data_IF_207443034376
#
_entry.id   IF_207443034376
#
_cell.length_a   1.000
_cell.length_b   1.000
_cell.length_c   1.000
_cell.angle_alpha   90.00
_cell.angle_beta   90.00
_cell.angle_gamma   90.00
#
_symmetry.space_group_name_H-M   'P 1'
#
loop_
_entity.id
_entity.type
_entity.pdbx_description
1 polymer ?
#
# COMPACT_ATOMS: atom_id res chain seq x y z
N UNK A 1 -4.14 -10.88 15.31
CA UNK A 1 -3.20 -9.49 15.34
C UNK A 1 -4.04 -8.47 14.87
N UNK A 2 -4.60 -7.39 15.09
CA UNK A 2 -5.53 -6.79 14.92
C UNK A 2 -6.84 -7.24 14.10
N UNK A 3 -6.44 -7.62 12.80
CA UNK A 3 -7.84 -8.06 12.21
C UNK A 3 -8.61 -9.07 13.01
N UNK A 4 -7.77 -10.18 13.11
CA UNK A 4 -8.47 -11.33 14.00
C UNK A 4 -8.91 -11.20 15.35
N UNK A 5 -8.44 -10.01 15.90
CA UNK A 5 -8.86 -9.40 17.10
C UNK A 5 -10.20 -8.86 16.54
N UNK A 6 -10.04 -7.69 15.64
CA UNK A 6 -11.31 -6.69 15.41
C UNK A 6 -12.50 -7.24 14.72
N UNK A 7 -11.89 -8.54 13.73
CA UNK A 7 -12.67 -9.03 12.63
C UNK A 7 -13.50 -10.34 12.90
N UNK A 8 -12.65 -11.01 13.70
CA UNK A 8 -12.56 -12.61 14.32
C UNK A 8 -11.96 -13.35 12.92
N UNK A 9 -11.53 -12.56 12.19
CA UNK A 9 -10.70 -13.33 10.50
C UNK A 9 -9.48 -14.62 11.27
N UNK A 10 -9.52 -15.56 10.87
CA UNK A 10 -8.50 -16.68 11.01
C UNK A 10 -7.25 -16.10 10.97
N UNK A 11 -6.19 -16.27 11.62
CA UNK A 11 -4.88 -16.00 11.59
C UNK A 11 -4.05 -16.83 10.79
N UNK A 12 -2.95 -15.92 10.11
CA UNK A 12 -2.36 -17.00 9.17
C UNK A 12 -2.54 -16.38 7.79
N UNK A 13 -1.36 -16.99 7.15
CA UNK A 13 -1.28 -17.07 5.59
C UNK A 13 -2.09 -15.99 4.89
N UNK A 14 -1.96 -14.46 5.09
CA UNK A 14 -2.10 -13.56 4.82
C UNK A 14 -2.13 -13.30 3.34
N UNK A 15 -0.94 -13.68 2.68
CA UNK A 15 -0.46 -13.98 0.93
C UNK A 15 -1.24 -14.53 0.54
N UNK A 16 -1.46 -16.28 0.98
CA UNK A 16 -2.42 -16.84 0.66
C UNK A 16 -3.73 -16.45 -0.05
N UNK A 17 -4.17 -15.84 1.63
CA UNK A 17 -5.95 -15.91 1.08
C UNK A 17 -6.05 -14.57 -0.19
N UNK A 18 -5.06 -13.58 -0.14
CA UNK A 18 -4.94 -12.24 -0.77
C UNK A 18 -4.96 -12.52 -2.35
N UNK A 19 -4.12 -13.60 -2.64
CA UNK A 19 -3.73 -14.36 -4.09
C UNK A 19 -5.17 -15.03 -4.73
N UNK A 20 -5.57 -15.52 -3.11
CA UNK A 20 -7.46 -16.41 -3.70
C UNK A 20 -8.19 -14.76 -4.07
N UNK A 21 -8.12 -14.37 -2.88
CA UNK A 21 -8.99 -13.17 -3.10
C UNK A 21 -8.93 -12.33 -4.18
N UNK A 22 -7.79 -12.09 -4.72
CA UNK A 22 -7.66 -11.70 -6.05
C UNK A 22 -7.61 -12.35 -7.16
N UNK A 23 -7.46 -13.42 -7.50
CA UNK A 23 -7.66 -14.51 -8.39
C UNK A 23 -9.52 -14.52 -8.38
N UNK A 24 -10.00 -14.38 -7.25
CA UNK A 24 -11.89 -14.29 -7.98
C UNK A 24 -12.02 -12.86 -7.96
N UNK A 25 -11.50 -11.78 -7.06
CA UNK A 25 -11.94 -10.51 -7.23
C UNK A 25 -12.02 -9.80 -8.73
N UNK A 26 -11.05 -9.99 -9.87
CA UNK A 26 -10.43 -9.24 -10.88
C UNK A 26 -11.31 -9.80 -12.18
N UNK A 27 -11.82 -11.27 -12.18
CA UNK A 27 -12.69 -11.60 -12.97
C UNK A 27 -13.81 -11.40 -12.73
N UNK A 28 -14.56 -11.31 -11.84
CA UNK A 28 -16.08 -10.93 -11.09
C UNK A 28 -16.29 -9.10 -11.41
N UNK A 29 -15.31 -7.98 -11.21
CA UNK A 29 -15.15 -7.08 -11.68
C UNK A 29 -14.81 -6.90 -13.17
N UNK A 30 -14.53 -7.77 -13.39
CA UNK A 30 -14.78 -7.71 -15.66
C UNK A 30 -15.91 -8.63 -15.60
N UNK A 31 -16.98 -8.39 -14.86
CA UNK A 31 -18.15 -9.21 -15.41
C UNK A 31 -18.15 -10.90 -15.90
N UNK A 32 -17.37 -11.44 -15.15
CA UNK A 32 -16.32 -12.79 -15.66
C UNK A 32 -17.38 -14.01 -14.72
N UNK A 33 -17.45 -15.03 -15.28
CA UNK A 33 -17.98 -15.86 -14.61
C UNK A 33 -16.72 -16.90 -13.77
N UNK A 34 -16.62 -17.38 -12.21
CA UNK A 34 -16.25 -17.77 -11.04
C UNK A 34 -16.47 -19.03 -11.28
N UNK A 35 -15.58 -19.95 -11.07
CA UNK A 35 -16.06 -21.06 -10.12
C UNK A 35 -14.33 -21.43 -9.48
N UNK A 36 -14.35 -21.00 -8.67
CA UNK A 36 -13.00 -20.85 -7.73
C UNK A 36 -13.29 -21.77 -6.43
N UNK A 37 -12.59 -22.71 -5.94
CA UNK A 37 -12.58 -22.93 -4.84
C UNK A 37 -10.96 -23.59 -4.13
N UNK A 38 -10.96 -23.22 -3.26
CA UNK A 38 -9.62 -23.29 -2.92
C UNK A 38 -9.24 -23.51 -1.09
N UNK A 39 -8.18 -22.91 -0.36
CA UNK A 39 -8.15 -23.54 0.80
C UNK A 39 -8.99 -22.48 1.68
N UNK A 40 -8.77 -21.59 1.23
CA UNK A 40 -9.08 -20.39 2.01
C UNK A 40 -10.90 -19.24 1.56
N UNK A 41 -11.10 -19.73 0.51
CA UNK A 41 -11.87 -19.42 -0.43
C UNK A 41 -12.81 -20.36 -0.98
N UNK A 42 -14.12 -20.42 -1.41
CA UNK A 42 -14.82 -20.88 -2.47
C UNK A 42 -15.32 -19.51 -2.95
N UNK A 43 -15.87 -19.76 -3.94
CA UNK A 43 -16.93 -18.34 -5.00
C UNK A 43 -17.09 -19.19 -6.72
N UNK A 44 -18.71 -18.81 -6.50
CA UNK A 44 -18.97 -19.60 -7.75
C UNK A 44 -20.23 -18.27 -7.93
N UNK A 45 -19.83 -18.19 -9.32
CA UNK A 45 -21.11 -17.00 -9.72
C UNK A 45 -20.11 -16.15 -11.10
N UNK A 46 -21.22 -15.01 -11.04
CA UNK A 46 -20.88 -13.83 -11.82
C UNK A 46 -21.63 -12.70 -11.62
N UNK A 47 -20.86 -11.36 -11.09
CA UNK A 47 -21.16 -10.05 -10.92
C UNK A 47 -21.28 -9.70 -12.46
N UNK A 48 -22.67 -9.18 -12.77
CA UNK A 48 -23.05 -7.99 -13.99
C UNK A 48 -23.32 -6.65 -13.78
N UNK A 49 -23.08 -5.64 -13.85
CA UNK A 49 -23.82 -4.39 -13.55
C UNK A 49 -23.75 -3.75 -14.90
N UNK A 50 -24.63 -3.57 -15.67
CA UNK A 50 -24.82 -3.08 -16.71
C UNK A 50 -24.19 -1.49 -17.01
N UNK A 51 -23.38 -0.85 -17.76
CA UNK A 51 -23.24 0.56 -18.26
C UNK A 51 -21.60 1.13 -17.26
N UNK A 52 -21.02 -0.28 -16.95
CA UNK A 52 -20.11 0.28 -15.85
C UNK A 52 -18.49 -0.31 -16.22
N UNK A 53 -17.40 0.42 -15.95
CA UNK A 53 -16.24 -0.27 -16.31
C UNK A 53 -15.31 -0.87 -15.05
N UNK A 54 -14.82 -1.60 -15.14
CA UNK A 54 -13.82 -1.99 -14.13
C UNK A 54 -13.08 -1.59 -13.73
N UNK A 55 -13.50 -0.87 -12.22
CA UNK A 55 -12.50 0.10 -11.59
C UNK A 55 -10.60 -0.59 -11.43
N UNK A 56 -9.91 0.23 -10.95
CA UNK A 56 -8.57 -0.26 -10.64
C UNK A 56 -8.28 -0.90 -9.42
N UNK A 57 -7.51 -1.90 -9.62
CA UNK A 57 -7.21 -2.81 -7.85
C UNK A 57 -6.00 -2.21 -7.10
N UNK A 58 -5.74 -1.93 -6.41
CA UNK A 58 -4.58 -1.20 -5.71
C UNK A 58 -4.64 -2.12 -4.17
N UNK A 59 -3.46 -2.93 -3.97
CA UNK A 59 -3.87 -3.40 -3.36
C UNK A 59 -2.05 -3.02 -2.06
N UNK A 60 -2.58 -2.24 -0.89
CA UNK A 60 -1.81 -1.75 0.13
C UNK A 60 -0.80 -2.84 0.51
N UNK A 61 0.61 -2.81 0.48
CA UNK A 61 1.20 -3.52 0.01
C UNK A 61 2.91 -2.53 0.78
N UNK A 62 3.14 -3.67 1.79
CA UNK A 62 4.70 -3.18 2.85
C UNK A 62 5.96 -4.33 2.45
N UNK A 63 5.40 -5.43 2.81
CA UNK A 63 5.83 -7.07 2.82
C UNK A 63 6.80 -7.23 1.33
N UNK A 64 7.48 -7.56 0.96
CA UNK A 64 7.88 -8.37 -0.03
C UNK A 64 6.84 -9.84 -0.80
N UNK A 65 6.15 -10.08 0.14
CA UNK A 65 5.15 -10.76 -0.48
C UNK A 65 3.98 -10.88 -1.12
N UNK A 66 3.78 -9.50 -0.45
CA UNK A 66 2.47 -8.98 -0.55
C UNK A 66 3.00 -7.87 -2.36
N UNK A 67 4.36 -7.29 -2.07
CA UNK A 67 4.36 -6.29 -2.84
C UNK A 67 4.61 -7.54 -4.21
N UNK A 68 4.84 -8.32 -4.09
CA UNK A 68 4.72 -9.39 -5.64
C UNK A 68 3.88 -9.82 -5.77
N UNK A 69 2.54 -10.09 -5.01
CA UNK A 69 0.85 -10.38 -5.45
C UNK A 69 0.40 -8.69 -5.63
N UNK A 70 0.68 -7.80 -5.91
CA UNK A 70 0.22 -6.45 -5.85
C UNK A 70 0.90 -6.59 -7.75
N UNK A 71 2.10 -6.83 -7.61
CA UNK A 71 2.68 -6.53 -9.27
C UNK A 71 1.84 -7.89 -9.92
N UNK A 72 2.08 -8.96 -9.25
CA UNK A 72 1.14 -10.01 -10.26
C UNK A 72 -0.48 -9.93 -10.63
N UNK A 73 -1.46 -9.12 -9.50
CA UNK A 73 -2.53 -9.73 -9.55
C UNK A 73 -3.31 -8.31 -9.60
N UNK A 74 -2.79 -6.70 -9.34
CA UNK A 74 -3.18 -5.75 -9.03
C UNK A 74 -2.34 -4.89 -10.17
N UNK A 75 -3.51 -3.79 -10.07
CA UNK A 75 -3.13 -2.63 -11.06
C UNK A 75 -2.06 -1.58 -10.16
N UNK A 76 -2.07 -2.03 -8.86
CA UNK A 76 -0.55 -1.07 -8.66
C UNK A 76 -0.80 -1.15 -6.51
N UNK A 77 0.18 -0.43 -6.06
CA UNK A 77 0.21 -0.65 -4.58
C UNK A 77 -0.31 0.91 -3.76
N UNK A 78 -0.78 0.58 -2.60
CA UNK A 78 -1.03 2.06 -1.56
C UNK A 78 0.40 1.62 -0.70
N UNK A 79 0.55 2.57 -0.04
CA UNK A 79 1.65 2.22 1.21
C UNK A 79 1.06 3.55 1.90
N UNK A 80 1.27 3.37 3.23
CA UNK A 80 1.31 4.31 4.35
C UNK A 80 2.24 4.41 4.83
N UNK A 81 2.79 5.89 5.33
CA UNK A 81 3.51 6.40 6.04
C UNK A 81 5.07 5.79 5.52
N UNK A 82 5.16 5.43 4.37
CA UNK A 82 6.30 5.13 3.35
C UNK A 82 7.43 6.59 2.76
N UNK A 83 8.33 6.01 3.68
CA UNK A 83 9.34 7.63 3.04
C UNK A 83 9.72 7.24 1.95
N UNK A 84 10.74 8.49 0.87
CA UNK A 84 10.82 7.76 -0.27
C UNK A 84 11.93 7.29 -0.71
N UNK A 85 12.46 7.32 0.18
CA UNK A 85 14.05 5.92 -0.06
C UNK A 85 13.49 4.80 -0.11
N UNK A 86 12.71 4.56 0.88
CA UNK A 86 12.06 2.67 0.49
C UNK A 86 11.44 2.88 -0.82
N UNK A 87 10.56 4.24 -0.71
CA UNK A 87 9.81 3.89 -2.16
C UNK A 87 10.47 3.58 -3.21
N UNK A 88 11.62 4.69 -3.72
CA UNK A 88 13.01 4.49 -4.25
C UNK A 88 13.49 2.92 -4.72
N UNK A 89 13.90 2.71 -3.60
CA UNK A 89 14.77 1.73 -3.38
C UNK A 89 13.72 0.10 -3.56
N UNK A 90 13.22 0.55 -2.18
CA UNK A 90 12.19 -1.30 -2.36
C UNK A 90 10.37 -1.33 -3.09
N UNK A 91 10.08 -0.43 -2.72
CA UNK A 91 9.00 -0.78 -3.00
C UNK A 91 8.95 -0.19 -4.45
N UNK A 92 9.23 0.59 -5.33
CA UNK A 92 8.81 0.80 -7.11
C UNK A 92 9.50 -0.48 -7.63
N UNK A 93 10.77 -0.53 -7.16
CA UNK A 93 11.47 -1.97 -7.84
C UNK A 93 10.96 -3.75 -7.63
N UNK A 94 10.57 -3.17 -6.47
CA UNK A 94 10.29 -4.77 -6.06
C UNK A 94 8.84 -4.99 -6.97
N UNK A 95 7.90 -4.58 -6.72
CA UNK A 95 6.62 -4.39 -7.38
C UNK A 95 6.45 -4.14 -8.86
N UNK A 96 7.71 -3.14 -9.39
CA UNK A 96 8.09 -3.97 -11.13
C UNK A 96 8.28 -5.03 -11.28
N UNK A 97 9.81 -5.33 -11.03
CA UNK A 97 9.77 -6.78 -11.34
C UNK A 97 8.59 -7.83 -11.19
N UNK A 98 8.03 -7.51 -10.26
CA UNK A 98 6.84 -8.50 -10.30
C UNK A 98 5.83 -8.51 -11.47
N UNK A 99 5.26 -7.46 -11.74
CA UNK A 99 4.83 -7.43 -12.56
C UNK A 99 5.29 -7.63 -14.14
N UNK A 100 6.56 -7.12 -14.33
CA UNK A 100 7.10 -7.58 -15.66
C UNK A 100 7.63 -9.10 -15.76
N UNK A 101 7.56 -9.64 -14.15
CA UNK A 101 7.54 -11.59 -14.50
C UNK A 101 6.68 -11.91 -14.98
N UNK A 102 5.60 -11.30 -14.34
CA UNK A 102 3.87 -11.43 -14.84
C UNK A 102 3.54 -11.04 -16.55
N UNK A 103 4.18 -10.48 -16.93
CA UNK A 103 3.92 -9.88 -18.48
C UNK A 103 3.14 -8.65 -18.28
N UNK A 104 2.78 -7.99 -16.87
CA UNK A 104 2.22 -7.03 -16.73
C UNK A 104 2.51 -5.28 -17.24
N UNK A 105 1.66 -4.47 -17.43
CA UNK A 105 2.29 -3.06 -17.57
C UNK A 105 2.86 -2.46 -16.07
N UNK A 106 3.44 -1.43 -15.98
CA UNK A 106 3.92 -1.36 -15.10
C UNK A 106 2.98 -0.47 -13.89
N UNK A 107 3.30 -1.22 -12.61
CA UNK A 107 1.90 -0.77 -11.51
C UNK A 107 1.70 0.94 -10.95
N UNK A 108 0.82 1.65 -10.86
CA UNK A 108 0.24 2.00 -10.00
C UNK A 108 1.26 2.35 -8.80
N UNK A 109 1.56 2.96 -8.55
CA UNK A 109 2.07 3.36 -6.99
C UNK A 109 1.85 4.79 -6.33
N UNK A 110 0.72 4.79 -5.13
CA UNK A 110 0.38 5.80 -4.26
C UNK A 110 0.80 5.54 -3.05
N UNK A 111 1.95 7.06 -2.55
CA UNK A 111 2.46 6.74 -1.14
C UNK A 111 1.54 7.81 -0.47
N UNK A 112 0.64 7.08 0.60
CA UNK A 112 -0.22 7.60 1.55
C UNK A 112 1.08 8.46 2.37
N UNK A 113 1.20 9.68 2.93
CA UNK A 113 2.12 10.11 3.83
C UNK A 113 1.17 11.52 4.39
N UNK A 114 1.29 11.65 5.49
CA UNK A 114 1.29 12.53 6.65
C UNK A 114 2.03 14.16 6.19
N UNK A 115 0.85 14.93 6.00
CA UNK A 115 1.39 16.33 5.23
C UNK A 115 0.60 17.29 5.90
N UNK A 116 1.09 18.00 6.30
CA UNK A 116 0.82 19.32 7.05
C UNK A 116 1.25 20.61 6.59
N UNK A 117 0.74 21.58 6.35
CA UNK A 117 1.04 23.08 5.81
C UNK A 117 0.90 23.57 7.56
N UNK A 118 2.28 24.26 7.69
CA UNK A 118 1.97 24.78 9.28
C UNK A 118 3.26 25.83 9.39
N UNK A 119 3.55 26.49 10.34
CA UNK A 119 4.21 27.30 10.89
C UNK A 119 5.53 26.73 11.67
N UNK A 120 4.34 25.79 12.48
CA UNK A 120 4.85 24.80 13.62
C UNK A 120 5.36 23.33 13.47
N UNK A 121 6.56 23.32 12.53
CA UNK A 121 6.57 21.98 12.26
C UNK A 121 6.78 20.83 12.93
N UNK A 122 7.34 21.38 14.43
CA UNK A 122 7.87 20.69 15.36
C UNK A 122 6.64 20.23 16.26
N UNK A 123 5.33 20.86 16.44
CA UNK A 123 4.25 20.27 17.24
C UNK A 123 3.28 19.44 16.08
N UNK A 124 3.31 19.60 14.92
CA UNK A 124 3.04 18.30 14.10
C UNK A 124 3.68 17.05 14.04
N UNK A 125 5.18 16.96 14.13
CA UNK A 125 6.28 16.12 14.74
C UNK A 125 5.53 15.62 15.62
N UNK A 126 5.65 15.96 16.24
CA UNK A 126 5.04 15.68 18.30
C UNK A 126 4.17 15.09 18.22
N UNK A 127 2.71 15.67 17.63
CA UNK A 127 1.46 15.14 17.81
C UNK A 127 1.52 13.66 16.41
N UNK A 128 2.16 13.94 15.34
CA UNK A 128 2.49 12.40 15.06
C UNK A 128 2.98 11.34 15.62
N UNK A 129 3.92 11.44 16.09
CA UNK A 129 4.37 10.54 17.17
C UNK A 129 3.50 10.32 17.85
N UNK A 130 2.60 11.21 19.25
CA UNK A 130 1.88 10.84 19.89
C UNK A 130 0.34 9.90 18.72
N UNK A 131 0.03 10.38 17.91
CA UNK A 131 -1.03 9.69 17.26
C UNK A 131 -0.56 8.49 16.65
N UNK A 132 0.30 8.16 16.02
CA UNK A 132 0.63 7.51 15.01
C UNK A 132 1.89 6.37 15.65
N UNK A 133 2.56 6.76 16.46
CA UNK A 133 3.92 5.76 17.35
C UNK A 133 3.27 4.64 17.58
N UNK A 134 2.16 4.02 17.27
CA UNK A 134 1.94 2.58 17.64
C UNK A 134 2.57 2.32 16.21
N UNK A 135 2.49 2.96 15.27
CA UNK A 135 2.65 2.14 14.11
C UNK A 135 4.35 1.32 13.77
N UNK A 136 5.05 2.37 14.89
CA UNK A 136 6.60 1.73 15.26
C UNK A 136 6.83 0.31 15.40
N UNK A 137 5.35 0.31 16.51
CA UNK A 137 5.24 -1.43 16.90
C UNK A 137 4.99 -2.40 16.25
N UNK A 138 4.37 -2.81 15.16
CA UNK A 138 3.91 -3.06 13.86
C UNK A 138 4.60 -3.70 13.00
N UNK A 139 5.38 -5.10 12.78
CA UNK A 139 6.45 -5.05 11.98
C UNK A 139 6.87 -4.85 10.83
N UNK A 140 5.36 -4.87 10.23
CA UNK A 140 5.38 -4.49 8.70
C UNK A 140 5.69 -2.88 8.91
N UNK A 141 5.46 -2.16 9.47
CA UNK A 141 5.67 -0.49 9.57
C UNK A 141 7.23 -0.33 9.99
N UNK A 142 7.62 -1.35 11.17
CA UNK A 142 8.69 -1.22 11.37
C UNK A 142 9.50 -1.45 10.36
N UNK A 143 9.79 -2.49 9.88
CA UNK A 143 10.51 -2.53 8.58
C UNK A 143 10.52 -1.79 7.67
N UNK A 144 9.72 -0.99 7.73
CA UNK A 144 9.52 0.65 5.96
C UNK A 144 10.17 1.34 6.78
N UNK A 145 9.84 1.92 8.46
CA UNK A 145 11.15 2.70 9.32
C UNK A 145 12.26 2.74 9.38
N UNK A 146 12.59 1.50 9.65
CA UNK A 146 14.07 0.80 9.73
C UNK A 146 14.84 1.32 7.90
N UNK A 147 14.18 0.90 6.95
CA UNK A 147 14.41 1.00 5.43
C UNK A 147 14.83 2.99 5.56
N UNK A 148 13.88 3.45 6.10
CA UNK A 148 14.01 4.97 5.91
C UNK A 148 15.37 5.28 7.05
N UNK A 149 15.71 4.51 7.57
CA UNK A 149 16.58 4.92 8.66
C UNK A 149 16.49 5.88 10.09
N UNK A 150 14.43 6.03 10.49
CA UNK A 150 14.24 6.61 10.87
C UNK A 150 13.67 6.17 12.56
N UNK A 151 13.19 6.78 13.27
CA UNK A 151 12.74 6.66 14.58
C UNK A 151 11.36 6.27 14.59
N UNK A 152 10.76 6.88 14.10
CA UNK A 152 8.88 6.53 13.77
C UNK A 152 8.44 7.22 13.00
N UNK A 153 6.99 7.42 12.93
CA UNK A 153 6.97 7.88 11.90
C UNK A 153 6.43 9.35 11.87
N UNK A 154 7.12 9.76 12.64
CA UNK A 154 7.30 11.88 12.91
C UNK A 154 8.20 11.57 12.22
N UNK A 155 9.36 11.87 11.43
CA UNK A 155 10.41 11.51 11.32
C UNK A 155 9.76 11.00 9.18
N UNK A 156 9.23 10.59 8.93
CA UNK A 156 8.24 10.17 7.37
C UNK A 156 7.86 11.62 7.78
N UNK A 157 7.45 12.43 8.33
CA UNK A 157 6.01 13.80 8.15
C UNK A 157 6.56 14.52 7.14
N UNK A 158 5.60 15.07 6.26
CA UNK A 158 6.11 16.50 5.17
C UNK A 158 5.26 17.81 6.30
N UNK A 159 5.98 18.47 6.73
CA UNK A 159 5.63 19.52 7.82
C UNK A 159 6.27 20.76 7.12
N UNK A 160 5.45 21.81 6.73
CA UNK A 160 6.36 22.92 6.88
C UNK A 160 5.32 24.12 6.31
N UNK A 161 5.91 25.20 5.79
CA UNK A 161 5.06 26.62 5.13
C UNK A 161 4.96 26.81 3.76
N UNK A 162 3.71 27.20 3.22
CA UNK A 162 3.31 27.31 1.76
C UNK A 162 3.88 28.69 1.66
N UNK A 163 5.51 28.31 0.90
CA UNK A 163 5.77 29.46 0.49
C UNK A 163 5.17 30.01 -0.70
N UNK A 164 5.08 31.26 -0.87
CA UNK A 164 4.03 32.00 -2.01
C UNK A 164 5.43 32.18 -2.93
N UNK A 165 5.53 31.37 -3.80
CA UNK A 165 6.53 31.05 -4.85
C UNK A 165 6.77 32.61 -5.37
N UNK A 166 8.63 32.75 -4.94
CA UNK A 166 9.52 33.04 -6.38
C UNK A 166 10.24 31.39 -6.89
N UNK A 167 9.83 31.80 -7.80
CA UNK A 167 10.89 30.31 -8.68
C UNK A 167 12.02 30.11 -8.38
N UNK A 168 12.61 29.51 -7.79
CA UNK A 168 13.84 28.91 -7.72
C UNK A 168 13.68 27.35 -7.82
N UNK A 169 14.11 26.53 -8.98
CA UNK A 169 14.74 25.04 -8.97
C UNK A 169 14.88 24.33 -7.76
N UNK A 170 14.21 23.46 -7.62
CA UNK A 170 15.03 22.49 -6.03
C UNK A 170 14.90 21.45 -7.53
N UNK A 171 16.37 21.17 -7.46
CA UNK A 171 17.09 20.25 -7.98
C UNK A 171 17.39 19.68 -6.24
N UNK A 172 17.61 18.01 -6.36
CA UNK A 172 18.06 17.20 -5.29
C UNK A 172 16.70 17.24 -3.94
N UNK A 173 15.86 15.76 -3.90
CA UNK A 173 16.20 15.23 -3.28
C UNK A 173 15.81 13.44 -4.06
#
# INVERSE_FOLDING_TARGET
>A
MMVTGMYGLPAGRPATRMREYLSVLRPLLCGEAVSHQSETLTAVGQVSVPGTTPPPILLAALAPAMLRLAGELADGTVTWMTGPRTLADHIVPSITRAAQAAGRPAPRVVAGLLVSVTADASGVRDRAAEQFGLAGHVPEYRAVLDREQVTGPQDVVIAGECLRGTSRSAHNI
#
